data_IF_306118387004
#
_entry.id   IF_306118387004
#
_cell.length_a   1.000
_cell.length_b   1.000
_cell.length_c   1.000
_cell.angle_alpha   90.00
_cell.angle_beta   90.00
_cell.angle_gamma   90.00
#
_symmetry.space_group_name_H-M   'P 1'
#
loop_
_entity.id
_entity.type
_entity.pdbx_description
1 polymer ?
#
# COMPACT_ATOMS: atom_id res chain seq x y z
N UNK A 1 -26.56 65.81 19.99
CA UNK A 1 -26.17 65.02 19.63
C UNK A 1 -25.16 64.13 20.61
N UNK A 2 -25.80 63.05 21.15
CA UNK A 2 -24.69 62.48 22.22
C UNK A 2 -24.02 61.75 21.86
N UNK A 3 -22.41 61.41 22.01
CA UNK A 3 -21.61 60.81 21.24
C UNK A 3 -22.14 59.06 21.35
N UNK A 4 -21.95 58.62 20.57
CA UNK A 4 -22.15 57.30 20.14
C UNK A 4 -20.93 56.23 20.86
N UNK A 5 -21.60 55.95 22.16
CA UNK A 5 -20.71 55.37 23.01
C UNK A 5 -19.54 54.34 22.15
N UNK A 6 -18.30 54.85 22.35
CA UNK A 6 -17.08 53.78 21.39
C UNK A 6 -17.07 52.24 22.03
N UNK A 7 -17.39 52.01 23.33
CA UNK A 7 -17.58 50.54 23.89
C UNK A 7 -18.21 49.85 22.43
N UNK A 8 -19.63 50.36 22.08
CA UNK A 8 -20.64 49.70 21.27
C UNK A 8 -20.02 49.30 20.19
N UNK A 9 -19.24 49.84 19.22
CA UNK A 9 -17.82 49.69 18.45
C UNK A 9 -17.22 48.65 18.74
N UNK A 10 -16.15 48.62 19.74
CA UNK A 10 -15.82 47.52 19.76
C UNK A 10 -15.99 46.22 20.55
N UNK A 11 -17.15 46.13 21.09
CA UNK A 11 -17.82 44.94 21.10
C UNK A 11 -18.79 44.09 19.75
N UNK A 12 -18.87 45.31 19.07
CA UNK A 12 -19.53 44.68 17.34
C UNK A 12 -18.18 44.31 16.80
N UNK A 13 -17.00 45.01 16.84
CA UNK A 13 -15.93 44.41 16.22
C UNK A 13 -15.28 43.25 16.55
N UNK A 14 -15.36 43.11 17.69
CA UNK A 14 -14.58 41.49 18.40
C UNK A 14 -16.13 40.45 18.25
N UNK A 15 -17.27 40.92 18.00
CA UNK A 15 -18.25 39.62 17.65
C UNK A 15 -18.33 39.45 16.33
N UNK A 16 -18.15 40.47 15.88
CA UNK A 16 -17.75 40.28 14.14
C UNK A 16 -16.31 39.31 13.60
N UNK A 17 -15.16 39.39 14.23
CA UNK A 17 -13.96 39.05 14.24
C UNK A 17 -14.18 37.47 14.55
N UNK A 18 -14.98 36.90 15.78
CA UNK A 18 -15.28 35.78 16.62
C UNK A 18 -15.49 34.64 15.75
N UNK A 19 -17.19 35.65 14.64
CA UNK A 19 -17.64 35.37 13.88
C UNK A 19 -16.82 34.06 12.96
N UNK A 20 -16.06 35.44 12.29
CA UNK A 20 -15.40 35.40 11.05
C UNK A 20 -14.31 34.18 11.60
N UNK A 21 -13.46 34.19 12.80
CA UNK A 21 -12.17 33.35 13.53
C UNK A 21 -13.30 32.01 12.86
N UNK A 22 -14.58 31.87 13.70
CA UNK A 22 -15.09 30.21 13.93
C UNK A 22 -15.38 30.44 12.72
N UNK A 23 -15.51 30.71 11.88
CA UNK A 23 -16.13 30.27 9.92
C UNK A 23 -14.75 30.01 9.78
N UNK A 24 -14.06 30.92 10.13
CA UNK A 24 -12.28 29.87 9.32
C UNK A 24 -12.08 29.16 9.89
N UNK A 25 -12.39 28.60 11.30
CA UNK A 25 -11.81 27.25 11.61
C UNK A 25 -12.61 26.51 11.28
N UNK A 26 -14.16 26.73 11.42
CA UNK A 26 -15.22 25.65 10.67
C UNK A 26 -15.09 25.53 9.02
N UNK A 27 -14.14 26.27 8.74
CA UNK A 27 -13.89 26.44 6.91
C UNK A 27 -12.55 24.82 6.85
N UNK A 28 -11.57 25.32 7.89
CA UNK A 28 -10.67 23.99 8.11
C UNK A 28 -10.65 23.14 8.55
N UNK A 29 -11.69 22.82 9.15
CA UNK A 29 -12.28 21.64 9.99
C UNK A 29 -13.24 20.77 8.51
N UNK A 30 -14.09 21.47 8.12
CA UNK A 30 -14.57 21.32 6.97
C UNK A 30 -13.75 21.45 5.93
N UNK A 31 -12.80 20.73 5.44
CA UNK A 31 -12.65 20.62 4.63
C UNK A 31 -13.54 19.76 3.21
N UNK A 32 -14.71 20.96 2.86
CA UNK A 32 -15.80 20.43 2.60
C UNK A 32 -15.12 20.11 0.69
N UNK A 33 -15.57 18.85 0.45
CA UNK A 33 -16.00 18.74 -1.14
C UNK A 33 -14.95 19.32 -1.90
N UNK A 34 -13.77 19.27 -2.32
CA UNK A 34 -13.51 18.87 -3.64
C UNK A 34 -14.16 17.73 -3.80
N UNK A 35 -14.74 17.60 -5.07
CA UNK A 35 -15.60 16.86 -5.24
C UNK A 35 -14.47 15.53 -5.57
N UNK A 36 -14.70 14.69 -4.32
CA UNK A 36 -14.22 13.16 -4.70
C UNK A 36 -14.16 13.19 -5.40
N UNK A 37 -13.51 12.77 -6.43
CA UNK A 37 -13.67 11.73 -7.86
C UNK A 37 -14.68 10.44 -6.95
N UNK A 38 -15.30 10.26 -7.50
CA UNK A 38 -16.55 8.89 -7.01
C UNK A 38 -16.16 7.55 -7.91
N UNK A 39 -15.13 6.98 -7.08
CA UNK A 39 -15.00 5.81 -8.07
C UNK A 39 -15.43 4.25 -7.71
N UNK A 40 -16.51 4.50 -6.94
CA UNK A 40 -17.07 3.36 -6.24
C UNK A 40 -17.63 2.54 -7.32
N UNK A 41 -18.25 1.36 -6.09
CA UNK A 41 -18.38 -0.04 -6.60
C UNK A 41 -19.73 0.01 -8.10
N UNK A 42 -20.81 1.57 -8.13
CA UNK A 42 -21.64 1.76 -8.77
C UNK A 42 -20.52 2.24 -10.05
N UNK A 43 -19.76 2.71 -10.00
CA UNK A 43 -18.59 3.55 -10.87
C UNK A 43 -18.08 2.65 -11.66
N UNK A 44 -17.37 1.35 -10.94
CA UNK A 44 -16.41 0.34 -11.30
C UNK A 44 -17.95 -0.69 -12.48
N UNK A 45 -19.11 -0.88 -11.98
CA UNK A 45 -20.31 -1.76 -12.54
C UNK A 45 -20.22 -0.98 -14.17
N UNK A 46 -20.00 0.33 -13.98
CA UNK A 46 -20.38 1.37 -15.18
C UNK A 46 -19.39 1.50 -16.08
N UNK A 47 -17.73 1.66 -15.62
CA UNK A 47 -16.79 1.31 -15.78
C UNK A 47 -16.42 -0.11 -16.97
N UNK A 48 -16.77 -1.20 -16.32
CA UNK A 48 -16.43 -2.42 -16.68
C UNK A 48 -17.37 -2.56 -18.60
N UNK A 49 -18.70 -1.98 -18.31
CA UNK A 49 -19.64 -2.17 -19.36
C UNK A 49 -19.03 -1.43 -20.46
N UNK A 50 -18.78 -0.22 -20.23
CA UNK A 50 -17.66 0.83 -20.84
C UNK A 50 -16.39 0.14 -21.73
N UNK A 51 -15.64 -0.35 -20.49
CA UNK A 51 -15.18 -1.45 -21.25
C UNK A 51 -14.99 -2.26 -21.94
N UNK A 52 -16.11 -3.31 -22.06
CA UNK A 52 -17.04 -4.69 -22.86
C UNK A 52 -17.42 -3.67 -24.05
N UNK A 53 -17.92 -2.65 -24.29
CA UNK A 53 -18.04 -1.76 -25.20
C UNK A 53 -16.88 -1.09 -26.08
N UNK A 54 -15.65 -0.72 -25.84
CA UNK A 54 -14.68 -0.52 -26.07
C UNK A 54 -13.88 -2.00 -26.76
N UNK A 55 -14.14 -3.50 -26.20
CA UNK A 55 -13.42 -4.45 -26.46
C UNK A 55 -14.29 -5.17 -27.54
N UNK A 56 -15.40 -4.33 -27.78
CA UNK A 56 -15.87 -5.08 -29.07
C UNK A 56 -15.49 -4.41 -30.23
N UNK A 57 -15.08 -2.81 -29.90
CA UNK A 57 -14.99 -1.99 -31.32
C UNK A 57 -12.98 -2.25 -31.99
N UNK A 58 -12.43 -3.25 -31.43
CA UNK A 58 -11.23 -3.29 -31.06
C UNK A 58 -11.04 -4.04 -32.38
N UNK A 59 -11.71 -4.99 -33.36
CA UNK A 59 -11.68 -5.38 -34.65
C UNK A 59 -12.72 -4.38 -35.79
N UNK A 60 -13.00 -3.89 -35.71
CA UNK A 60 -13.25 -3.12 -36.52
C UNK A 60 -13.13 -1.32 -36.61
N UNK A 61 -12.19 -0.74 -35.71
CA UNK A 61 -11.31 0.45 -35.53
C UNK A 61 -9.76 0.65 -35.17
N UNK A 62 -9.26 1.10 -36.47
CA UNK A 62 -7.95 1.49 -36.52
C UNK A 62 -7.62 1.99 -35.11
N UNK A 63 -8.07 3.10 -34.87
CA UNK A 63 -8.10 4.07 -33.45
C UNK A 63 -8.15 3.64 -32.05
N UNK A 64 -8.71 2.39 -32.40
CA UNK A 64 -8.76 2.03 -30.95
C UNK A 64 -7.81 1.67 -30.05
N UNK A 65 -6.25 1.65 -30.20
CA UNK A 65 -5.66 1.37 -29.94
C UNK A 65 -5.45 3.15 -29.24
N UNK A 66 -5.22 3.93 -29.93
CA UNK A 66 -5.08 5.21 -29.07
C UNK A 66 -5.96 5.55 -28.09
N UNK A 67 -7.16 5.39 -28.52
CA UNK A 67 -8.42 5.62 -27.39
C UNK A 67 -8.03 4.66 -25.97
N UNK A 68 -7.78 3.33 -26.36
CA UNK A 68 -7.64 2.65 -25.01
C UNK A 68 -6.05 2.86 -24.12
N UNK A 69 -5.02 3.78 -24.67
CA UNK A 69 -3.76 4.26 -24.57
C UNK A 69 -4.26 5.71 -23.61
N UNK A 70 -5.04 6.39 -23.96
CA UNK A 70 -5.55 7.80 -23.56
C UNK A 70 -6.37 7.31 -22.12
N UNK A 71 -7.40 6.48 -22.48
CA UNK A 71 -8.38 5.91 -21.23
C UNK A 71 -7.15 5.35 -20.32
N UNK A 72 -6.07 4.72 -20.27
CA UNK A 72 -5.40 3.95 -19.48
C UNK A 72 -4.73 5.15 -18.97
N UNK A 73 -3.55 6.41 -19.38
CA UNK A 73 -3.16 7.21 -19.18
C UNK A 73 -4.74 8.12 -17.80
N UNK A 74 -5.21 8.46 -18.43
CA UNK A 74 -6.65 9.08 -17.72
C UNK A 74 -7.10 8.70 -16.83
N UNK A 75 -7.07 7.36 -16.43
CA UNK A 75 -7.32 6.38 -15.29
C UNK A 75 -6.10 6.51 -14.09
N UNK A 76 -4.75 6.36 -14.81
CA UNK A 76 -3.99 6.97 -13.94
C UNK A 76 -4.03 8.01 -13.52
N UNK A 77 -3.76 9.21 -13.98
CA UNK A 77 -4.18 10.42 -13.20
C UNK A 77 -5.12 10.29 -12.21
N UNK A 78 -6.34 9.65 -12.60
CA UNK A 78 -7.60 9.89 -11.69
C UNK A 78 -6.77 9.41 -9.98
N UNK A 79 -6.23 8.16 -10.52
CA UNK A 79 -5.64 7.58 -9.34
C UNK A 79 -4.94 8.54 -8.78
N UNK A 80 -3.39 8.85 -9.02
CA UNK A 80 -3.06 9.82 -8.15
C UNK A 80 -3.81 10.99 -7.71
N UNK A 81 -5.07 11.43 -8.21
CA UNK A 81 -5.86 12.24 -7.59
C UNK A 81 -6.40 11.37 -6.55
N UNK A 82 -6.71 10.23 -6.47
CA UNK A 82 -7.43 9.99 -5.23
C UNK A 82 -6.30 9.44 -3.78
N UNK A 83 -4.59 9.29 -4.71
CA UNK A 83 -4.04 9.36 -3.57
C UNK A 83 -3.97 10.60 -2.78
N UNK A 84 -3.74 11.91 -3.46
CA UNK A 84 -3.60 13.33 -3.01
C UNK A 84 -4.38 13.45 -2.21
N UNK A 85 -5.93 12.93 -1.98
CA UNK A 85 -6.42 12.60 -1.02
C UNK A 85 -6.82 12.30 0.40
N UNK A 86 -5.60 10.90 0.29
CA UNK A 86 -5.63 10.08 1.38
C UNK A 86 -5.22 11.43 2.81
N UNK A 87 -4.97 10.87 3.76
CA UNK A 87 -4.84 11.57 4.94
C UNK A 87 -3.38 11.38 4.69
N UNK A 88 -2.37 12.79 5.10
CA UNK A 88 -0.75 12.23 4.88
C UNK A 88 -0.47 12.68 6.64
N UNK A 89 0.45 11.79 7.30
CA UNK A 89 0.82 12.15 8.51
C UNK A 89 1.95 12.92 8.32
N UNK A 90 2.43 13.52 9.67
CA UNK A 90 3.86 14.06 9.43
C UNK A 90 4.98 12.92 10.02
N UNK A 91 4.47 11.81 10.55
CA UNK A 91 5.01 10.46 10.34
C UNK A 91 5.72 9.76 9.14
N UNK A 92 4.92 10.61 8.34
CA UNK A 92 5.08 9.86 6.62
C UNK A 92 3.93 8.57 6.31
N UNK A 93 2.91 8.28 7.12
CA UNK A 93 2.19 6.93 7.04
C UNK A 93 0.75 7.91 6.33
N UNK A 94 -0.04 7.10 5.44
CA UNK A 94 -1.06 7.56 4.73
C UNK A 94 -2.37 6.90 5.12
N UNK A 95 -3.48 7.36 5.43
CA UNK A 95 -4.93 6.83 5.57
C UNK A 95 -5.42 7.05 4.44
N UNK A 96 -6.39 6.17 4.13
CA UNK A 96 -7.46 5.65 3.31
C UNK A 96 -8.94 5.30 4.12
N UNK A 97 -9.94 6.40 3.88
CA UNK A 97 -11.00 6.37 4.40
C UNK A 97 -12.11 5.23 3.50
N UNK A 98 -12.84 4.27 4.09
CA UNK A 98 -13.39 3.24 2.89
C UNK A 98 -13.89 3.90 1.61
N UNK A 99 -14.52 4.97 1.65
CA UNK A 99 -14.63 5.82 0.23
C UNK A 99 -13.07 5.60 -0.51
N UNK A 100 -12.21 6.20 0.30
CA UNK A 100 -11.21 6.32 -0.72
C UNK A 100 -10.55 5.09 -1.61
N UNK A 101 -10.90 3.72 -0.15
CA UNK A 101 -10.44 2.91 -0.41
C UNK A 101 -10.81 2.01 -1.70
N UNK A 102 -12.32 2.18 -1.43
CA UNK A 102 -13.00 1.53 -2.61
C UNK A 102 -12.65 1.93 -4.03
N UNK A 103 -12.29 3.71 -4.35
CA UNK A 103 -11.73 4.01 -5.30
C UNK A 103 -10.52 3.66 -5.66
N UNK A 104 -9.61 4.01 -4.92
CA UNK A 104 -8.70 3.20 -5.20
C UNK A 104 -8.61 1.63 -5.63
N UNK A 105 -9.52 1.00 -5.07
CA UNK A 105 -9.66 -0.18 -5.55
C UNK A 105 -10.50 -0.27 -7.14
N UNK A 106 -11.37 0.48 -7.45
CA UNK A 106 -11.97 0.61 -8.71
C UNK A 106 -11.04 0.95 -9.84
N UNK A 107 -10.04 1.81 -9.30
CA UNK A 107 -9.33 2.22 -10.61
C UNK A 107 -8.07 1.34 -10.72
N UNK A 108 -7.89 1.18 -9.90
CA UNK A 108 -6.90 -0.31 -9.69
C UNK A 108 -7.07 -1.47 -10.67
N UNK A 109 -8.59 -2.04 -10.63
CA UNK A 109 -8.63 -2.94 -11.18
C UNK A 109 -9.69 -2.36 -12.88
N UNK A 110 -9.86 -1.07 -13.33
CA UNK A 110 -10.11 -0.49 -14.42
C UNK A 110 -8.79 -0.43 -14.87
N UNK A 111 -7.56 0.08 -14.63
CA UNK A 111 -6.48 0.46 -15.25
C UNK A 111 -5.41 -0.99 -15.19
N UNK A 112 -5.67 -2.02 -14.28
CA UNK A 112 -5.16 -3.98 -14.63
C UNK A 112 -6.04 -3.89 -15.48
N UNK A 113 -7.47 -3.77 -16.46
CA UNK A 113 -8.02 -4.22 -17.46
C UNK A 113 -7.88 -3.43 -18.88
N UNK A 114 -7.45 -2.63 -18.74
CA UNK A 114 -6.59 -1.07 -19.88
C UNK A 114 -5.18 -2.03 -20.20
N UNK A 115 -4.54 -1.86 -19.34
CA UNK A 115 -3.43 -2.24 -19.12
C UNK A 115 -3.15 -3.89 -19.97
N UNK A 116 -3.78 -4.58 -19.46
CA UNK A 116 -3.67 -6.34 -19.62
C UNK A 116 -3.93 -6.07 -21.01
N UNK A 117 -5.25 -5.63 -21.73
CA UNK A 117 -5.68 -5.36 -22.82
C UNK A 117 -4.97 -4.82 -23.81
N UNK A 118 -4.39 -3.46 -23.64
CA UNK A 118 -3.44 -3.01 -24.17
C UNK A 118 -1.87 -3.93 -24.76
N UNK A 119 -1.72 -4.34 -23.34
CA UNK A 119 -0.65 -5.39 -23.28
C UNK A 119 -0.41 -6.67 -24.77
N UNK A 120 -1.93 -7.07 -24.15
CA UNK A 120 -2.22 -8.46 -25.32
C UNK A 120 -2.47 -8.07 -27.11
N UNK A 121 -2.66 -6.75 -27.26
CA UNK A 121 -2.80 -6.32 -28.48
C UNK A 121 -1.43 -5.41 -29.12
N UNK A 122 -0.60 -5.26 -28.32
CA UNK A 122 0.74 -3.78 -28.57
C UNK A 122 1.83 -5.14 -28.54
N UNK A 123 1.96 -6.64 -28.08
CA UNK A 123 2.89 -7.37 -28.28
C UNK A 123 2.18 -8.73 -29.32
N UNK A 124 0.98 -8.41 -30.05
CA UNK A 124 0.38 -9.45 -30.54
C UNK A 124 0.25 -10.80 -30.21
N UNK A 125 -0.20 -10.36 -28.74
CA UNK A 125 -0.64 -12.09 -27.89
C UNK A 125 -1.93 -12.10 -28.76
N UNK A 126 -2.67 -13.32 -28.00
CA UNK A 126 -3.97 -13.39 -28.46
C UNK A 126 -4.83 -12.78 -27.44
N UNK A 127 -6.08 -12.45 -27.69
CA UNK A 127 -6.98 -11.38 -26.84
C UNK A 127 -7.94 -12.38 -26.40
N UNK A 128 -7.85 -12.12 -25.46
CA UNK A 128 -8.49 -13.19 -24.48
C UNK A 128 -10.39 -12.90 -24.50
N UNK A 129 -10.87 -13.72 -23.71
CA UNK A 129 -12.17 -12.88 -23.53
C UNK A 129 -12.46 -12.20 -23.26
N UNK A 130 -12.98 -11.25 -22.96
CA UNK A 130 -13.44 -9.58 -21.91
C UNK A 130 -13.60 -9.84 -20.66
N UNK A 131 -14.01 -11.40 -20.29
CA UNK A 131 -14.44 -11.55 -19.23
C UNK A 131 -12.67 -11.67 -18.07
N UNK A 132 -12.02 -12.01 -19.10
CA UNK A 132 -10.67 -12.45 -18.44
C UNK A 132 -9.75 -11.17 -18.40
N UNK A 133 -10.41 -9.98 -17.78
CA UNK A 133 -9.54 -8.87 -18.27
C UNK A 133 -10.20 -8.15 -16.93
N UNK A 134 -11.46 -8.24 -16.41
CA UNK A 134 -11.77 -7.31 -15.85
C UNK A 134 -12.75 -8.61 -14.41
N UNK A 135 -12.84 -8.61 -13.38
CA UNK A 135 -13.44 -9.70 -12.58
C UNK A 135 -15.20 -9.38 -12.96
N UNK A 136 -15.51 -10.39 -12.49
CA UNK A 136 -17.13 -10.58 -12.81
C UNK A 136 -18.09 -9.59 -11.72
N UNK A 137 -17.51 -9.52 -10.40
CA UNK A 137 -17.92 -9.18 -9.57
C UNK A 137 -16.53 -8.32 -9.01
N UNK A 138 -17.18 -7.10 -7.89
CA UNK A 138 -16.37 -6.30 -7.38
C UNK A 138 -15.15 -6.65 -6.37
N UNK A 139 -14.15 -7.32 -6.12
CA UNK A 139 -12.96 -7.89 -5.71
C UNK A 139 -11.93 -6.73 -5.05
N UNK A 140 -11.74 -6.85 -3.93
CA UNK A 140 -10.40 -6.08 -3.51
C UNK A 140 -9.49 -6.81 -3.82
N UNK A 141 -8.72 -6.23 -4.80
CA UNK A 141 -7.49 -6.48 -5.70
C UNK A 141 -5.79 -6.11 -5.17
N UNK A 142 -5.75 -5.25 -4.27
CA UNK A 142 -4.95 -5.27 -3.54
C UNK A 142 -3.80 -6.69 -3.14
N UNK A 143 -4.02 -7.42 -2.94
CA UNK A 143 -3.56 -8.71 -2.57
C UNK A 143 -4.07 -9.57 -3.45
N UNK A 144 -4.10 -9.52 -5.56
CA UNK A 144 -3.76 -11.15 -5.79
C UNK A 144 -1.65 -11.34 -5.37
N UNK A 145 -1.73 -11.60 -3.99
CA UNK A 145 0.10 -12.76 -3.97
C UNK A 145 -0.64 -13.75 -4.41
N UNK A 146 -0.34 -14.38 -5.71
CA UNK A 146 -0.19 -15.89 -6.42
C UNK A 146 0.33 -16.29 -4.95
N UNK A 147 1.05 -16.05 -3.77
CA UNK A 147 1.57 -17.19 -2.90
C UNK A 147 1.19 -16.86 -1.43
N UNK A 148 0.22 -15.81 -1.10
CA UNK A 148 -0.93 -16.26 -0.11
C UNK A 148 -2.02 -16.58 -0.39
N UNK A 149 -1.58 -18.24 -0.27
CA UNK A 149 -2.12 -19.15 -0.02
C UNK A 149 -3.04 -18.97 1.46
N UNK A 150 -4.34 -17.83 1.09
CA UNK A 150 -5.08 -18.02 2.16
C UNK A 150 -5.80 -19.34 2.73
N UNK A 151 -5.01 -20.01 3.70
CA UNK A 151 -5.14 -21.43 4.31
C UNK A 151 -6.82 -21.41 3.94
N UNK A 152 -6.62 -22.11 3.33
CA UNK A 152 -8.33 -22.45 2.86
C UNK A 152 -8.77 -22.61 1.25
N UNK A 153 -8.60 -24.21 0.87
CA UNK A 153 -8.46 -24.22 -0.74
C UNK A 153 -10.27 -24.63 -0.79
N UNK A 154 -11.18 -23.86 -0.87
CA UNK A 154 -12.05 -23.06 -1.15
C UNK A 154 -12.60 -22.21 -1.66
N UNK A 155 -12.73 -22.25 -3.17
CA UNK A 155 -13.42 -21.35 -4.05
C UNK A 155 -14.11 -19.88 -3.57
N UNK A 156 -14.65 -19.91 -2.20
CA UNK A 156 -15.86 -19.19 -1.28
C UNK A 156 -15.38 -17.61 -0.64
N UNK A 157 -13.93 -17.59 -1.27
CA UNK A 157 -12.89 -16.69 -0.57
C UNK A 157 -13.61 -15.07 -0.81
N UNK A 158 -14.94 -14.98 -1.71
CA UNK A 158 -15.11 -13.48 -2.07
C UNK A 158 -15.38 -12.86 -0.32
N UNK A 159 -14.24 -11.31 -0.21
CA UNK A 159 -15.01 -10.63 0.61
C UNK A 159 -16.48 -9.94 0.32
N UNK A 160 -17.08 -10.54 1.15
CA UNK A 160 -18.42 -9.72 1.25
C UNK A 160 -18.43 -8.60 1.40
N UNK A 161 -18.69 -7.64 0.56
CA UNK A 161 -18.57 -6.02 0.98
C UNK A 161 -20.06 -5.42 1.21
N UNK A 162 -20.11 -4.75 2.65
CA UNK A 162 -21.24 -4.33 3.29
C UNK A 162 -21.10 -2.43 2.00
N UNK A 163 -22.48 -1.69 2.27
CA UNK A 163 -22.23 -0.60 1.84
C UNK A 163 -22.08 0.37 2.67
N UNK A 164 -22.39 0.29 4.29
CA UNK A 164 -22.12 1.26 5.21
C UNK A 164 -20.82 0.75 6.28
N UNK A 165 -19.91 1.56 6.35
CA UNK A 165 -18.74 1.37 7.58
C UNK A 165 -19.25 2.11 9.02
N UNK A 166 -20.40 2.03 9.35
CA UNK A 166 -20.63 2.48 10.66
C UNK A 166 -19.99 2.79 11.66
N UNK A 167 -18.79 2.09 11.82
CA UNK A 167 -17.94 1.98 12.75
C UNK A 167 -16.87 2.85 12.51
N UNK A 168 -16.54 3.29 11.35
CA UNK A 168 -15.51 4.02 11.15
C UNK A 168 -15.18 5.59 11.39
N UNK A 169 -14.76 6.04 12.83
CA UNK A 169 -14.00 6.94 13.53
C UNK A 169 -12.75 7.51 13.12
N UNK A 170 -12.21 8.45 11.68
CA UNK A 170 -10.94 8.51 11.45
C UNK A 170 -10.32 9.70 12.10
N UNK A 171 -11.07 10.35 13.46
CA UNK A 171 -10.46 10.93 14.59
C UNK A 171 -10.05 9.88 15.66
N UNK A 172 -10.94 8.87 16.13
CA UNK A 172 -10.50 8.00 16.90
C UNK A 172 -9.28 7.10 16.44
N UNK A 173 -9.03 6.77 15.08
CA UNK A 173 -8.36 6.05 14.33
C UNK A 173 -6.58 6.81 14.49
N UNK A 174 -7.31 8.41 13.83
CA UNK A 174 -5.61 9.06 13.95
C UNK A 174 -5.22 9.67 15.52
N UNK A 175 -6.43 9.56 16.11
CA UNK A 175 -5.59 9.65 17.38
C UNK A 175 -5.14 8.66 18.77
N UNK A 176 -5.28 7.98 18.36
CA UNK A 176 -4.99 6.27 18.32
C UNK A 176 -3.51 6.03 17.85
N UNK A 177 -3.09 5.84 16.56
CA UNK A 177 -1.98 6.12 16.07
C UNK A 177 -1.05 7.15 16.45
N UNK A 178 -1.57 8.16 16.83
CA UNK A 178 -0.55 9.54 16.75
C UNK A 178 -0.32 9.60 18.51
N UNK A 179 -1.44 9.00 20.15
CA UNK A 179 -0.42 8.62 20.50
C UNK A 179 0.15 7.23 21.01
N UNK A 180 0.84 6.70 19.96
CA UNK A 180 1.56 5.81 20.30
C UNK A 180 3.13 5.95 20.44
N UNK A 181 3.64 6.34 21.63
CA UNK A 181 4.93 6.20 22.14
C UNK A 181 5.90 5.34 20.88
N UNK A 182 5.81 5.29 19.38
CA UNK A 182 6.83 4.38 18.98
C UNK A 182 7.44 5.30 17.92
N UNK A 183 8.92 5.28 17.33
CA UNK A 183 9.36 5.87 16.47
C UNK A 183 8.71 6.10 15.34
N UNK A 184 9.21 7.38 14.48
CA UNK A 184 8.29 7.78 13.08
C UNK A 184 8.54 6.71 12.18
N UNK A 185 9.77 5.52 11.71
CA UNK A 185 10.17 5.07 11.54
C UNK A 185 9.21 4.10 11.17
N UNK A 186 8.74 3.32 12.17
CA UNK A 186 7.39 2.32 12.39
C UNK A 186 6.58 2.53 11.63
N UNK A 187 6.15 3.91 11.60
CA UNK A 187 4.97 4.02 10.34
C UNK A 187 5.38 4.95 8.71
N UNK A 188 6.64 4.81 8.57
CA UNK A 188 7.03 6.11 7.83
C UNK A 188 6.93 4.66 6.55
N UNK A 189 5.60 5.62 5.57
CA UNK A 189 5.56 4.98 4.24
C UNK A 189 4.65 4.01 4.59
N UNK A 190 3.81 3.71 5.10
CA UNK A 190 2.79 2.65 5.41
C UNK A 190 1.57 3.54 5.22
N UNK A 191 0.57 2.71 3.96
CA UNK A 191 -0.63 2.80 3.91
C UNK A 191 -1.37 1.72 4.27
N UNK A 192 -2.47 2.59 5.19
CA UNK A 192 -3.73 2.37 6.15
C UNK A 192 -4.84 2.45 4.74
N UNK A 193 -5.68 1.12 4.84
CA UNK A 193 -6.63 0.82 4.04
C UNK A 193 -8.07 0.53 5.19
N UNK A 194 -9.15 1.00 5.12
CA UNK A 194 -10.43 0.74 5.19
C UNK A 194 -11.47 0.00 4.09
N UNK A 195 -11.44 -1.29 4.14
CA UNK A 195 -12.31 -1.79 3.78
C UNK A 195 -13.65 -2.61 4.32
N UNK A 196 -14.40 -1.73 3.76
CA UNK A 196 -16.06 -1.73 3.96
C UNK A 196 -16.51 -3.63 3.74
N UNK A 197 -16.51 -4.41 4.34
CA UNK A 197 -16.36 -5.85 4.28
C UNK A 197 -16.98 -6.31 5.42
N UNK A 198 -17.72 -7.50 4.96
CA UNK A 198 -18.52 -8.34 5.89
C UNK A 198 -17.48 -9.50 6.36
N UNK A 199 -16.61 -9.80 5.77
CA UNK A 199 -15.91 -11.05 5.80
C UNK A 199 -15.09 -11.39 7.41
N UNK A 200 -15.89 -12.35 8.35
CA UNK A 200 -15.58 -12.96 10.00
C UNK A 200 -14.44 -13.26 9.84
N UNK A 201 -13.74 -13.93 8.67
CA UNK A 201 -12.62 -14.49 8.90
C UNK A 201 -11.46 -13.81 8.58
N UNK A 202 -11.82 -12.35 8.61
CA UNK A 202 -10.18 -11.14 8.28
C UNK A 202 -10.15 -10.23 8.64
N UNK A 203 -10.26 -10.49 10.43
CA UNK A 203 -9.87 -8.73 10.83
C UNK A 203 -9.15 -8.43 10.42
N UNK A 204 -8.16 -7.90 10.41
CA UNK A 204 -7.31 -7.01 9.43
C UNK A 204 -6.09 -8.29 8.67
N UNK A 205 -5.03 -7.31 7.79
CA UNK A 205 -3.95 -7.79 7.27
C UNK A 205 -2.85 -6.96 6.83
N UNK A 206 -2.12 -7.25 7.18
CA UNK A 206 -0.72 -6.85 7.06
C UNK A 206 0.09 -7.31 6.14
N UNK A 207 0.20 -6.78 5.27
CA UNK A 207 1.49 -7.80 3.82
C UNK A 207 2.38 -6.33 3.36
N UNK A 208 3.77 -6.20 3.50
CA UNK A 208 4.35 -4.89 2.50
C UNK A 208 4.39 -3.71 2.62
N UNK A 209 4.22 -3.75 4.58
CA UNK A 209 4.14 -1.80 4.26
C UNK A 209 2.81 -1.31 4.48
N UNK A 210 1.59 -2.20 3.72
CA UNK A 210 -0.16 -2.02 3.59
C UNK A 210 -0.62 -2.94 4.76
N UNK A 211 -0.97 -1.99 5.12
CA UNK A 211 -2.38 -2.26 6.65
C UNK A 211 -3.97 -2.47 5.63
N UNK A 212 -4.27 -3.74 6.26
CA UNK A 212 -5.85 -2.98 5.80
C UNK A 212 -6.60 -4.05 6.86
N UNK A 213 -7.81 -2.93 7.19
CA UNK A 213 -8.70 -3.13 8.41
C UNK A 213 -10.04 -3.52 8.05
N UNK A 214 -10.71 -4.37 8.29
CA UNK A 214 -12.11 -4.62 7.55
C UNK A 214 -13.02 -4.34 8.98
N UNK A 215 -13.94 -3.96 7.93
CA UNK A 215 -15.22 -3.84 8.76
C UNK A 215 -16.28 -5.23 9.38
N UNK A 216 -15.14 -5.70 10.55
CA UNK A 216 -16.04 -6.71 11.39
C UNK A 216 -16.80 -6.72 11.95
N UNK A 217 -17.30 -5.83 13.50
CA UNK A 217 -17.97 -5.52 13.75
C UNK A 217 -18.29 -3.98 14.05
N UNK A 218 -19.49 -3.03 13.83
CA UNK A 218 -19.90 -1.68 13.79
C UNK A 218 -19.04 -1.33 15.38
N UNK A 219 -17.84 -1.87 15.73
CA UNK A 219 -17.29 -0.88 16.66
C UNK A 219 -15.71 -0.43 16.26
N UNK A 220 -15.83 0.96 16.72
CA UNK A 220 -14.75 1.64 16.60
C UNK A 220 -13.36 1.04 17.64
N UNK A 221 -13.62 0.27 18.64
CA UNK A 221 -12.14 -0.14 19.81
C UNK A 221 -12.14 -1.56 18.90
N UNK A 222 -12.88 -2.29 18.16
CA UNK A 222 -12.54 -3.31 17.39
C UNK A 222 -11.17 -3.21 16.52
N UNK A 223 -11.97 -2.26 15.62
CA UNK A 223 -11.02 -1.59 14.70
C UNK A 223 -9.79 -1.13 15.21
N UNK A 224 -9.37 -0.39 16.44
CA UNK A 224 -8.30 0.33 16.92
C UNK A 224 -7.51 -1.12 17.59
N UNK A 225 -8.52 -1.81 17.62
CA UNK A 225 -7.47 -3.34 18.13
C UNK A 225 -6.44 -4.01 16.99
N UNK A 226 -7.30 -4.24 15.90
CA UNK A 226 -6.83 -4.69 14.63
C UNK A 226 -5.94 -3.91 14.15
N UNK A 227 -6.27 -2.71 14.17
CA UNK A 227 -4.90 -1.89 13.85
C UNK A 227 -3.90 -2.49 14.64
N UNK A 228 -3.71 -1.95 15.95
CA UNK A 228 -2.87 -1.96 16.70
C UNK A 228 -2.08 -3.01 16.66
N UNK A 229 -2.79 -4.53 16.23
CA UNK A 229 -2.20 -5.78 15.85
C UNK A 229 -1.46 -5.67 14.67
N UNK A 230 -1.93 -5.17 13.65
CA UNK A 230 -0.60 -4.52 12.29
C UNK A 230 0.39 -3.99 12.89
N UNK A 231 -0.23 -2.17 13.45
CA UNK A 231 1.34 -1.97 14.11
C UNK A 231 1.97 -2.62 14.83
N UNK A 232 1.52 -3.89 15.46
CA UNK A 232 2.33 -4.92 16.15
C UNK A 232 3.74 -5.28 15.37
N UNK A 233 3.06 -6.09 14.29
CA UNK A 233 3.77 -6.79 13.47
C UNK A 233 5.10 -5.08 12.67
N UNK A 234 4.34 -4.19 12.39
CA UNK A 234 5.48 -3.35 11.65
C UNK A 234 6.48 -2.99 12.87
N UNK A 235 6.22 -2.72 13.93
CA UNK A 235 7.23 -2.85 15.32
C UNK A 235 7.93 -4.12 15.50
N UNK A 236 7.10 -4.80 15.29
CA UNK A 236 7.95 -6.60 15.49
C UNK A 236 8.97 -6.16 14.18
N UNK A 237 8.59 -6.25 13.28
CA UNK A 237 9.92 -6.24 12.09
C UNK A 237 11.08 -5.46 12.28
N UNK A 238 10.82 -4.29 13.05
CA UNK A 238 11.90 -2.67 13.82
C UNK A 238 12.53 -3.14 14.44
N UNK A 239 12.40 -4.54 15.36
CA UNK A 239 12.82 -5.45 17.21
C UNK A 239 13.68 -6.66 16.43
N UNK A 240 12.81 -6.87 15.63
CA UNK A 240 13.14 -8.85 15.44
C UNK A 240 13.66 -8.56 13.84
N UNK A 241 13.63 -7.83 12.99
CA UNK A 241 14.16 -8.12 11.79
C UNK A 241 12.76 -9.01 10.92
N UNK A 242 13.50 -9.49 9.74
CA UNK A 242 12.14 -10.13 9.15
C UNK A 242 12.58 -11.28 8.80
N UNK A 243 11.76 -12.40 9.02
CA UNK A 243 11.72 -13.67 9.27
C UNK A 243 12.65 -14.20 7.80
N UNK A 244 13.97 -14.64 7.85
CA UNK A 244 14.80 -15.19 7.15
C UNK A 244 15.17 -14.23 5.98
N UNK A 245 15.32 -12.91 6.31
CA UNK A 245 16.27 -11.90 6.12
C UNK A 245 17.15 -11.95 7.07
N UNK A 246 18.25 -10.86 6.32
CA UNK A 246 19.78 -10.84 6.74
C UNK A 246 19.44 -10.12 8.22
N UNK A 247 18.38 -9.08 8.23
CA UNK A 247 17.77 -8.33 9.66
C UNK A 247 17.54 -8.98 10.56
N UNK A 248 17.54 -10.42 10.81
CA UNK A 248 16.46 -11.01 11.43
C UNK A 248 17.50 -11.29 12.51
N UNK A 249 16.75 -11.12 13.90
CA UNK A 249 17.69 -10.62 15.06
C UNK A 249 17.37 -12.11 16.16
N UNK A 250 18.00 -13.53 16.04
CA UNK A 250 17.60 -14.28 16.78
C UNK A 250 17.93 -14.28 18.23
N UNK A 251 18.86 -12.95 18.88
CA UNK A 251 18.92 -12.95 20.37
C UNK A 251 17.50 -12.24 20.64
N UNK A 252 17.09 -10.95 19.92
CA UNK A 252 16.26 -10.23 20.51
C UNK A 252 14.83 -11.08 20.41
N UNK A 253 14.64 -11.96 19.63
CA UNK A 253 13.41 -13.10 19.85
C UNK A 253 13.40 -14.44 20.74
N UNK A 254 14.80 -14.43 21.09
CA UNK A 254 15.01 -15.46 22.30
C UNK A 254 15.03 -14.41 23.71
N UNK A 255 15.16 -13.02 23.36
CA UNK A 255 15.08 -12.06 24.84
C UNK A 255 13.37 -12.26 25.02
N UNK A 256 12.74 -11.94 24.14
CA UNK A 256 10.92 -11.80 23.84
C UNK A 256 10.42 -12.90 24.11
N UNK A 257 11.13 -14.11 23.99
CA UNK A 257 10.66 -15.87 24.59
C UNK A 257 10.61 -15.65 25.78
N UNK A 258 11.87 -15.25 25.76
CA UNK A 258 12.64 -15.50 27.18
C UNK A 258 11.24 -14.98 28.50
N UNK A 259 10.62 -13.86 28.28
CA UNK A 259 9.77 -13.07 29.31
C UNK A 259 8.69 -14.34 29.42
N UNK A 260 7.93 -14.79 28.40
CA UNK A 260 7.18 -16.14 28.67
C UNK A 260 7.44 -17.56 28.79
N UNK A 261 9.12 -17.55 29.44
CA UNK A 261 9.72 -19.09 29.46
C UNK A 261 9.33 -19.62 28.60
N UNK A 262 9.37 -19.15 27.14
CA UNK A 262 8.73 -20.01 25.63
C UNK A 262 10.08 -20.20 25.16
N UNK A 263 10.28 -21.54 23.95
CA UNK A 263 10.87 -21.83 23.29
C UNK A 263 11.05 -21.02 22.10
N UNK A 264 11.86 -20.97 21.19
CA UNK A 264 12.25 -20.13 20.16
C UNK A 264 11.46 -20.84 19.12
N UNK A 265 10.88 -21.55 18.71
CA UNK A 265 10.78 -21.94 17.13
C UNK A 265 10.34 -21.19 16.36
N UNK A 266 10.61 -21.76 14.83
CA UNK A 266 9.98 -20.93 13.77
C UNK A 266 8.67 -20.94 13.47
N UNK A 267 8.07 -19.75 13.08
CA UNK A 267 6.75 -19.32 13.66
C UNK A 267 5.80 -20.32 11.94
N UNK A 268 6.12 -20.94 11.15
CA UNK A 268 5.62 -21.64 10.05
C UNK A 268 5.73 -23.18 10.52
N UNK A 269 6.60 -23.24 11.98
CA UNK A 269 5.80 -24.46 11.91
C UNK A 269 5.08 -24.77 13.10
N UNK A 270 4.43 -23.43 13.86
CA UNK A 270 3.13 -23.42 14.91
C UNK A 270 2.08 -23.23 14.39
N UNK A 271 1.49 -23.32 14.97
CA UNK A 271 -0.73 -23.14 14.87
C UNK A 271 -0.11 -21.82 15.13
N UNK A 272 -0.83 -20.51 14.68
CA UNK A 272 -1.23 -19.31 14.59
C UNK A 272 -1.04 -18.14 16.05
N UNK A 273 -1.61 -19.28 16.98
CA UNK A 273 -1.77 -18.30 18.56
C UNK A 273 -0.51 -19.38 18.97
N UNK A 274 0.11 -19.61 18.82
CA UNK A 274 1.61 -20.00 19.35
C UNK A 274 2.76 -19.11 18.64
N UNK A 275 2.79 -18.84 17.23
CA UNK A 275 3.55 -18.03 16.53
C UNK A 275 4.25 -16.80 17.54
N UNK A 276 5.69 -16.37 17.68
CA UNK A 276 5.81 -15.43 18.24
C UNK A 276 6.23 -14.23 17.20
N UNK A 277 5.52 -13.90 16.03
CA UNK A 277 5.18 -12.81 15.92
C UNK A 277 3.68 -12.05 15.65
N UNK A 278 3.00 -13.15 15.89
CA UNK A 278 1.41 -13.44 16.50
C UNK A 278 1.14 -12.77 17.87
N UNK A 279 2.58 -13.33 18.75
CA UNK A 279 2.24 -12.94 19.98
C UNK A 279 2.39 -11.72 20.50
N UNK A 280 3.43 -11.51 19.67
CA UNK A 280 3.98 -10.17 19.72
C UNK A 280 3.15 -8.84 19.10
N UNK A 281 2.17 -8.94 18.51
CA UNK A 281 1.43 -8.24 17.77
C UNK A 281 0.07 -8.29 18.82
N UNK A 282 -0.50 -9.27 19.54
CA UNK A 282 -1.13 -9.29 20.58
C UNK A 282 -0.71 -8.73 21.72
N UNK A 283 0.23 -8.96 21.69
CA UNK A 283 1.02 -8.10 23.41
C UNK A 283 1.10 -6.15 22.88
N UNK A 284 1.63 -6.38 22.06
CA UNK A 284 1.45 -4.29 21.51
C UNK A 284 0.18 -4.30 21.44
N UNK A 285 -1.32 -4.63 21.14
CA UNK A 285 -2.36 -4.44 20.94
C UNK A 285 -2.81 -4.31 22.33
N UNK A 286 -2.63 -5.37 23.27
CA UNK A 286 -2.80 -5.00 24.74
C UNK A 286 -2.23 -4.03 25.45
N UNK A 287 -0.68 -3.78 25.07
CA UNK A 287 -0.45 -2.72 25.97
C UNK A 287 -0.99 -1.05 25.45
N UNK A 288 -1.08 -0.90 24.13
CA UNK A 288 -0.97 0.53 23.65
C UNK A 288 -2.68 0.19 23.19
N UNK A 289 -3.42 -0.50 23.41
CA UNK A 289 -4.97 -0.28 22.71
C UNK A 289 -5.97 -1.04 24.13
N UNK A 290 -5.42 -1.38 24.53
CA UNK A 290 -5.85 -1.94 25.80
C UNK A 290 -6.75 -3.34 25.63
N UNK A 291 -6.32 -4.08 24.16
CA UNK A 291 -7.09 -5.16 23.89
C UNK A 291 -7.04 -6.34 24.32
N UNK A 292 -7.49 -7.71 24.78
CA UNK A 292 -7.70 -9.05 25.08
C UNK A 292 -6.90 -9.44 24.09
N UNK A 293 -5.72 -10.01 24.58
CA UNK A 293 -5.14 -10.86 23.42
C UNK A 293 -5.89 -12.34 22.92
N UNK A 294 -5.64 -12.75 22.01
CA UNK A 294 -6.28 -13.84 21.69
C UNK A 294 -5.02 -14.97 21.27
N UNK A 295 -3.79 -14.63 21.08
CA UNK A 295 -2.81 -16.17 21.10
C UNK A 295 -2.49 -16.21 22.63
N UNK A 296 -1.43 -17.70 22.51
CA UNK A 296 -1.59 -18.41 24.08
C UNK A 296 -0.67 -18.28 25.07
N UNK A 297 0.09 -16.94 24.62
CA UNK A 297 1.38 -16.58 25.62
C UNK A 297 0.83 -15.97 26.41
N UNK A 298 -0.16 -16.24 27.78
CA UNK A 298 -0.87 -15.79 28.88
C UNK A 298 -0.01 -15.39 29.51
N UNK A 299 -0.35 -14.57 30.89
CA UNK A 299 0.65 -13.92 31.34
C UNK A 299 0.24 -12.83 32.12
N UNK A 300 0.65 -11.89 33.54
CA UNK A 300 0.73 -10.83 33.73
C UNK A 300 2.22 -10.23 33.28
N UNK A 301 2.43 -10.00 32.18
CA UNK A 301 4.25 -9.74 31.75
C UNK A 301 3.92 -8.41 30.88
N UNK A 302 2.96 -7.86 30.74
CA UNK A 302 2.57 -6.65 30.02
C UNK A 302 3.61 -5.44 30.28
N UNK A 303 4.12 -5.16 31.29
CA UNK A 303 5.51 -3.80 31.58
C UNK A 303 6.85 -4.25 31.29
N UNK A 304 7.34 -5.70 31.56
CA UNK A 304 8.10 -6.43 30.80
C UNK A 304 8.06 -6.26 29.47
N UNK A 305 7.25 -7.09 28.82
CA UNK A 305 7.06 -6.61 27.67
C UNK A 305 6.56 -5.36 27.04
N UNK A 306 6.43 -4.28 27.05
CA UNK A 306 6.35 -2.89 27.28
C UNK A 306 7.96 -2.42 27.17
N UNK A 307 8.85 -2.64 28.74
CA UNK A 307 9.68 -2.29 28.45
C UNK A 307 10.81 -2.97 27.80
N UNK A 308 10.65 -4.05 27.27
CA UNK A 308 11.29 -4.84 26.09
C UNK A 308 11.06 -4.03 24.36
N UNK A 309 9.98 -3.29 24.89
CA UNK A 309 9.74 -2.30 23.01
C UNK A 309 10.24 -1.76 23.27
N UNK A 310 10.22 -0.78 24.11
CA UNK A 310 10.42 0.62 24.46
C UNK A 310 11.95 0.64 24.14
N UNK A 311 13.26 -0.47 24.95
CA UNK A 311 14.12 -0.57 24.57
C UNK A 311 14.91 -1.02 23.54
N UNK A 312 14.31 -1.77 22.72
CA UNK A 312 14.50 -2.49 21.92
C UNK A 312 14.70 -1.22 20.56
N UNK A 313 13.63 -0.80 20.15
CA UNK A 313 13.16 0.11 19.23
C UNK A 313 14.14 1.86 20.14
N UNK A 314 14.89 1.89 20.91
CA UNK A 314 15.75 2.94 21.30
C UNK A 314 17.40 2.37 20.91
N UNK A 315 17.36 1.09 21.03
CA UNK A 315 18.48 0.75 20.71
C UNK A 315 18.76 0.07 19.21
N UNK A 316 17.43 0.08 18.06
CA UNK A 316 17.56 -0.10 16.78
C UNK A 316 18.44 0.96 16.29
N UNK A 317 19.40 0.29 15.44
CA UNK A 317 20.07 1.16 14.12
C UNK A 317 18.88 1.49 13.02
N UNK A 318 18.62 2.77 12.43
CA UNK A 318 17.60 2.65 11.43
C UNK A 318 18.54 2.31 9.95
N UNK A 319 19.61 2.16 10.13
CA UNK A 319 20.32 2.28 9.09
C UNK A 319 20.25 0.45 8.48
N UNK A 320 19.88 -0.32 9.39
CA UNK A 320 19.71 -1.57 9.51
C UNK A 320 18.10 -2.64 9.37
N UNK A 321 17.20 -1.49 9.16
CA UNK A 321 15.94 -1.55 9.53
C UNK A 321 16.03 -2.26 7.54
N UNK A 322 15.33 -2.89 6.90
CA UNK A 322 14.53 -3.27 6.27
C UNK A 322 13.14 -2.61 6.16
N UNK A 323 13.18 -1.58 5.86
CA UNK A 323 12.12 -0.47 5.68
C UNK A 323 11.23 -1.34 3.97
N UNK A 324 10.72 -2.24 4.33
CA UNK A 324 10.36 -2.67 3.12
C UNK A 324 9.11 -1.72 3.03
N UNK A 325 9.28 -0.95 1.77
CA UNK A 325 8.33 0.00 1.27
C UNK A 325 7.85 -0.39 -0.11
N UNK A 326 6.70 -0.70 -0.50
CA UNK A 326 6.20 -1.15 -1.34
C UNK A 326 5.37 -0.34 -2.16
N UNK A 327 5.65 1.08 -2.07
CA UNK A 327 4.94 2.11 -2.89
C UNK A 327 6.30 2.13 -4.13
N UNK A 328 6.02 1.32 -5.18
CA UNK A 328 7.09 1.87 -6.67
C UNK A 328 6.32 3.09 -7.51
N UNK A 329 6.83 4.26 -6.53
CA UNK A 329 6.48 5.36 -7.88
C UNK A 329 7.14 5.41 -9.41
N UNK A 330 6.44 4.82 -10.49
CA UNK A 330 7.09 4.97 -11.79
C UNK A 330 6.33 5.92 -12.66
N UNK A 331 7.48 6.86 -13.01
CA UNK A 331 7.12 7.75 -13.88
C UNK A 331 7.65 7.90 -15.21
N UNK A 332 7.14 8.57 -16.08
CA UNK A 332 7.15 8.74 -17.69
C UNK A 332 6.78 10.11 -18.27
N UNK A 333 7.96 11.10 -18.09
CA UNK A 333 7.31 12.02 -18.64
C UNK A 333 6.37 13.05 -17.10
N UNK A 334 5.45 13.21 -17.72
CA UNK A 334 4.15 13.68 -16.75
C UNK A 334 3.54 12.57 -16.37
N UNK A 335 3.93 11.42 -16.90
CA UNK A 335 2.59 10.37 -16.53
C UNK A 335 3.10 9.46 -15.51
N UNK A 336 2.17 9.40 -13.97
CA UNK A 336 2.87 8.93 -12.55
C UNK A 336 1.82 7.76 -12.48
N UNK A 337 2.56 6.48 -11.75
CA UNK A 337 1.62 5.80 -11.03
C UNK A 337 2.43 5.29 -9.76
N UNK A 338 1.56 5.04 -9.04
CA UNK A 338 2.29 4.38 -7.32
C UNK A 338 1.67 2.69 -7.52
N UNK A 339 2.68 1.87 -8.13
CA UNK A 339 2.09 0.71 -8.07
C UNK A 339 2.73 0.14 -6.21
N UNK A 340 1.47 -0.46 -5.61
CA UNK A 340 1.94 -1.28 -4.51
C UNK A 340 2.60 -2.44 -4.66
N UNK A 341 3.89 -2.37 -3.98
CA UNK A 341 4.71 -3.93 -4.01
C UNK A 341 3.94 -5.29 -3.63
N UNK A 342 4.83 -6.16 -3.95
CA UNK A 342 4.22 -7.38 -3.86
C UNK A 342 4.86 -8.30 -4.76
N UNK A 343 4.53 -9.80 -5.42
CA UNK A 343 4.42 -10.46 -6.35
C UNK A 343 3.21 -9.88 -7.54
N UNK A 344 2.78 -8.91 -7.93
CA UNK A 344 1.37 -8.82 -8.29
C UNK A 344 2.03 -8.72 -10.25
N UNK A 345 1.89 -9.73 -11.01
CA UNK A 345 1.91 -9.58 -12.47
C UNK A 345 0.51 -9.12 -13.47
N UNK A 346 0.42 -8.27 -12.03
CA UNK A 346 -0.74 -7.22 -13.09
C UNK A 346 -0.35 -5.58 -12.75
N UNK A 347 1.01 -5.78 -11.86
CA UNK A 347 1.70 -4.34 -12.19
C UNK A 347 2.52 -3.61 -13.59
N UNK A 348 1.29 -3.43 -14.38
CA UNK A 348 1.67 -3.03 -16.10
C UNK A 348 1.37 -1.36 -15.85
N UNK A 349 3.10 -1.17 -16.49
CA UNK A 349 2.88 0.52 -17.13
C UNK A 349 3.46 0.40 -18.25
N UNK A 350 2.59 1.20 -19.13
CA UNK A 350 2.53 0.90 -20.70
C UNK A 350 2.85 2.89 -20.76
N UNK A 351 3.69 3.14 -21.83
CA UNK A 351 4.74 4.19 -21.99
C UNK A 351 5.16 4.37 -23.27
N UNK A 352 5.24 5.73 -24.11
CA UNK A 352 5.69 5.87 -25.69
C UNK A 352 7.24 6.92 -25.21
N UNK A 353 7.58 6.77 -23.47
CA UNK A 353 9.05 7.75 -23.60
C UNK A 353 9.99 6.88 -23.35
N UNK A 354 11.22 6.95 -24.04
CA UNK A 354 12.40 6.39 -24.10
C UNK A 354 13.36 6.66 -22.89
N UNK A 355 12.52 6.77 -21.67
CA UNK A 355 13.08 6.65 -20.32
C UNK A 355 12.05 6.73 -19.04
N UNK A 356 12.11 6.03 -18.42
CA UNK A 356 11.22 5.96 -16.98
C UNK A 356 12.35 6.55 -15.35
N UNK A 357 11.39 6.69 -14.91
CA UNK A 357 12.10 6.93 -13.65
C UNK A 357 11.43 6.18 -12.44
N UNK A 358 12.05 5.01 -11.81
CA UNK A 358 11.38 4.36 -10.96
C UNK A 358 12.03 5.31 -9.06
N UNK A 359 10.93 5.60 -8.78
CA UNK A 359 11.53 5.98 -7.02
C UNK A 359 10.70 5.30 -5.95
N UNK A 360 11.16 4.63 -4.92
CA UNK A 360 10.88 4.64 -3.89
C UNK A 360 11.63 5.42 -2.50
N UNK A 361 10.34 6.04 -2.11
CA UNK A 361 10.30 7.10 -1.74
C UNK A 361 11.03 6.55 -0.04
N UNK A 362 11.95 7.78 0.50
CA UNK A 362 12.86 7.30 1.61
C UNK A 362 13.51 6.24 1.70
N UNK A 363 13.93 5.35 0.97
CA UNK A 363 14.44 3.80 1.19
C UNK A 363 16.01 4.64 1.40
N UNK A 364 16.19 4.77 2.11
CA UNK A 364 17.78 5.03 2.94
C UNK A 364 18.54 3.94 2.89
N UNK A 365 20.13 4.44 2.24
CA UNK A 365 20.83 3.67 1.82
C UNK A 365 21.41 2.59 3.30
N UNK A 366 21.13 1.49 3.43
CA UNK A 366 21.58 0.33 3.74
C UNK A 366 22.56 -0.34 2.96
N UNK A 367 23.56 -1.34 3.81
CA UNK A 367 23.86 -2.32 3.04
C UNK A 367 23.49 -3.25 1.82
N UNK A 368 22.10 -2.87 1.71
CA UNK A 368 21.11 -3.46 0.55
C UNK A 368 21.31 -2.86 -0.96
N UNK A 369 21.54 -3.11 -1.82
CA UNK A 369 21.34 -2.92 -3.27
C UNK A 369 19.56 -3.01 -3.92
N UNK A 370 19.39 -2.29 -4.40
CA UNK A 370 17.91 -2.73 -5.04
C UNK A 370 18.49 -3.04 -6.64
N UNK A 371 18.13 -4.36 -6.72
CA UNK A 371 18.19 -5.02 -8.48
C UNK A 371 16.95 -4.88 -9.05
N UNK A 372 17.48 -3.89 -10.32
CA UNK A 372 16.05 -4.29 -11.91
C UNK A 372 16.94 -5.33 -12.77
N UNK A 373 16.33 -6.02 -12.65
CA UNK A 373 16.83 -7.13 -13.69
C UNK A 373 15.97 -7.21 -15.19
N UNK A 374 16.18 -7.15 -16.31
CA UNK A 374 14.96 -7.30 -17.44
C UNK A 374 15.11 -8.73 -17.96
N UNK A 375 13.71 -9.26 -17.92
CA UNK A 375 13.69 -10.70 -17.99
C UNK A 375 13.71 -11.34 -19.42
N UNK A 376 12.94 -10.48 -20.30
CA UNK A 376 13.14 -10.69 -21.79
C UNK A 376 14.24 -10.21 -22.21
N UNK A 377 15.68 -10.89 -22.62
CA UNK A 377 16.36 -11.09 -23.22
C UNK A 377 16.66 -10.57 -24.43
N UNK A 378 16.99 -9.22 -24.68
CA UNK A 378 17.44 -8.61 -26.18
C UNK A 378 18.66 -7.93 -26.29
N UNK A 379 18.10 -6.79 -24.66
CA UNK A 379 19.32 -6.58 -24.00
C UNK A 379 19.94 -6.31 -22.58
N UNK A 380 21.16 -6.51 -22.12
CA UNK A 380 21.73 -6.70 -21.67
C UNK A 380 20.69 -6.21 -19.54
N UNK A 381 21.24 -7.33 -18.98
CA UNK A 381 20.33 -6.94 -17.65
C UNK A 381 21.03 -5.58 -17.20
N UNK A 382 20.47 -4.47 -16.72
CA UNK A 382 20.81 -3.22 -16.22
C UNK A 382 22.02 -3.22 -15.04
N UNK A 383 22.89 -3.59 -15.03
CA UNK A 383 24.45 -3.02 -13.93
C UNK A 383 23.35 -2.47 -13.43
N UNK A 384 24.00 -3.35 -11.76
CA UNK A 384 23.66 -3.43 -10.29
C UNK A 384 23.67 -1.63 -10.35
N UNK A 385 22.96 -1.27 -10.32
CA UNK A 385 22.29 0.31 -9.97
C UNK A 385 22.26 0.79 -8.52
N UNK A 386 23.29 1.06 -7.88
CA UNK A 386 23.68 1.66 -6.69
C UNK A 386 22.36 2.22 -5.91
N UNK A 387 21.69 2.65 -5.41
CA UNK A 387 20.98 2.82 -4.47
C UNK A 387 21.72 4.88 -4.42
N UNK A 388 21.82 5.86 -5.15
CA UNK A 388 21.69 6.87 -5.17
C UNK A 388 20.29 8.35 -5.10
N UNK A 389 19.81 8.22 -4.14
CA UNK A 389 18.87 10.00 -4.05
C UNK A 389 17.49 8.69 -4.16
N UNK A 390 17.14 7.67 -4.14
CA UNK A 390 15.82 6.90 -3.85
C UNK A 390 15.60 7.17 -5.10
N UNK A 391 16.15 6.83 -6.44
CA UNK A 391 16.06 6.76 -7.67
C UNK A 391 16.88 6.48 -8.79
N UNK A 392 16.00 5.56 -9.49
CA UNK A 392 16.72 4.48 -10.75
C UNK A 392 16.04 5.65 -12.22
N UNK A 393 17.10 5.73 -13.07
CA UNK A 393 16.60 6.13 -14.31
C UNK A 393 16.81 5.22 -15.40
N UNK A 394 15.81 4.49 -15.95
CA UNK A 394 16.28 3.19 -17.18
C UNK A 394 15.73 4.16 -18.26
N UNK A 395 16.58 3.87 -19.17
CA UNK A 395 16.57 3.92 -20.53
C UNK A 395 15.74 2.86 -21.13
N UNK A 396 14.66 3.22 -22.02
CA UNK A 396 13.96 2.33 -22.82
C UNK A 396 14.06 2.63 -24.25
N UNK A 397 13.92 1.36 -25.12
CA UNK A 397 14.09 1.54 -26.21
C UNK A 397 15.64 1.36 -27.33
N UNK A 398 16.45 0.75 -26.53
CA UNK A 398 17.53 0.87 -26.58
C UNK A 398 17.66 -0.44 -27.16
N UNK A 399 18.38 -0.80 -28.42
CA UNK A 399 18.41 -2.25 -29.27
C UNK A 399 16.92 -3.10 -29.59
N UNK A 400 16.01 -2.07 -29.66
CA UNK A 400 14.36 -2.43 -30.31
C UNK A 400 15.11 -2.93 -32.12
N UNK A 401 14.49 -3.93 -32.36
CA UNK A 401 14.65 -4.39 -33.58
C UNK A 401 14.32 -3.56 -34.67
N UNK A 402 14.04 -3.43 -36.19
CA UNK A 402 13.50 -2.49 -36.76
C UNK A 402 12.54 -2.82 -36.79
N UNK A 403 12.20 -4.16 -36.66
CA UNK A 403 10.93 -4.78 -36.82
C UNK A 403 9.91 -5.02 -35.74
N UNK A 404 10.21 -4.75 -34.29
CA UNK A 404 9.91 -5.05 -33.22
C UNK A 404 8.78 -3.74 -33.18
N UNK A 405 7.55 -4.33 -32.56
CA UNK A 405 6.45 -2.77 -32.23
C UNK A 405 6.27 -2.46 -30.79
N UNK A 406 6.94 -3.09 -30.10
CA UNK A 406 6.90 -2.96 -28.60
C UNK A 406 8.37 -3.93 -27.85
N UNK A 407 8.42 -3.45 -27.03
CA UNK A 407 9.82 -4.17 -26.07
C UNK A 407 8.63 -4.15 -24.53
N UNK A 408 8.86 -5.20 -23.92
CA UNK A 408 8.42 -5.49 -22.71
C UNK A 408 9.72 -5.25 -21.70
N UNK A 409 9.74 -4.72 -20.26
CA UNK A 409 10.80 -4.97 -19.43
C UNK A 409 9.90 -5.16 -18.35
N UNK A 410 10.11 -6.53 -17.67
CA UNK A 410 10.17 -6.91 -16.39
C UNK A 410 11.17 -6.58 -15.55
N UNK A 411 10.40 -5.44 -14.63
CA UNK A 411 11.62 -5.09 -13.85
C UNK A 411 11.69 -5.86 -12.26
N UNK A 412 12.10 -6.69 -11.68
CA UNK A 412 11.73 -7.30 -10.35
C UNK A 412 12.74 -6.11 -9.30
N UNK A 413 12.03 -6.11 -7.91
CA UNK A 413 12.76 -5.29 -6.87
C UNK A 413 13.15 -6.44 -5.86
N UNK A 414 14.82 -6.46 -5.64
CA UNK A 414 15.09 -7.16 -4.82
C UNK A 414 16.05 -6.32 -3.89
N UNK A 415 15.72 -6.76 -2.44
CA UNK A 415 17.72 -6.41 -1.61
C UNK A 415 18.02 -7.47 -1.68
N UNK A 416 19.60 -7.16 -1.97
CA UNK A 416 20.99 -7.86 -1.81
C UNK A 416 21.73 -7.25 -0.66
N UNK A 417 22.14 -7.93 0.35
CA UNK A 417 23.18 -7.72 1.27
C UNK A 417 24.87 -7.37 0.56
N UNK A 418 25.74 -6.99 0.61
CA UNK A 418 26.70 -6.56 -0.07
C UNK A 418 27.63 -8.04 0.55
N UNK A 419 27.53 -9.14 1.70
CA UNK A 419 28.62 -9.23 2.12
C UNK A 419 28.29 -10.79 1.77
N UNK A 420 27.51 -11.64 1.22
CA UNK A 420 27.13 -12.82 0.40
C UNK A 420 26.57 -12.87 -0.84
N UNK A 421 27.38 -13.27 -1.82
CA UNK A 421 26.74 -13.57 -3.28
C UNK A 421 25.96 -15.00 -3.10
N UNK A 422 26.00 -15.80 -2.28
CA UNK A 422 26.13 -17.45 -1.52
C UNK A 422 25.02 -18.10 -0.93
N UNK A 423 24.50 -16.78 0.20
CA UNK A 423 23.65 -17.74 1.43
C UNK A 423 22.20 -16.41 1.45
N UNK A 424 22.11 -15.33 0.69
CA UNK A 424 20.72 -15.28 0.39
C UNK A 424 20.34 -14.58 -0.92
N UNK A 425 19.51 -15.30 -2.07
CA UNK A 425 18.90 -14.41 -3.02
C UNK A 425 17.41 -13.59 -2.01
N UNK A 426 17.33 -13.01 -1.72
CA UNK A 426 15.74 -12.36 -1.52
C UNK A 426 15.00 -12.28 -2.75
N UNK A 427 13.93 -12.86 -2.19
CA UNK A 427 12.29 -13.46 -3.50
C UNK A 427 12.71 -11.50 -3.50
N UNK A 428 11.80 -11.09 -4.30
CA UNK A 428 11.86 -10.07 -5.07
C UNK A 428 10.37 -9.01 -4.08
N UNK A 429 10.83 -8.56 -3.74
CA UNK A 429 9.33 -7.61 -2.73
C UNK A 429 8.77 -6.99 -3.88
N UNK A 430 9.00 -6.32 -5.25
CA UNK A 430 8.11 -5.71 -5.85
C UNK A 430 8.54 -6.20 -7.49
N UNK A 431 7.47 -6.15 -8.22
CA UNK A 431 7.65 -6.65 -9.85
C UNK A 431 6.55 -5.15 -10.72
N UNK A 432 7.36 -4.54 -11.26
CA UNK A 432 6.67 -3.76 -12.49
C UNK A 432 7.02 -4.59 -13.95
N UNK A 433 5.92 -4.68 -14.82
CA UNK A 433 6.57 -5.10 -16.14
C UNK A 433 5.96 -3.35 -16.88
N UNK A 434 7.32 -2.66 -17.72
CA UNK A 434 7.16 -1.75 -18.39
C UNK A 434 6.61 -2.10 -20.17
N UNK A 435 6.08 -1.63 -20.61
CA UNK A 435 5.40 -2.05 -22.19
C UNK A 435 5.76 -0.69 -22.94
N UNK A 436 7.05 -0.66 -23.32
CA UNK A 436 7.27 0.39 -24.58
C UNK A 436 6.84 0.04 -25.42
N UNK A 437 6.07 1.20 -26.52
CA UNK A 437 6.23 1.30 -27.90
C UNK A 437 6.17 2.76 -28.16
N UNK A 438 7.32 2.99 -29.35
CA UNK A 438 7.72 4.02 -30.10
C UNK A 438 6.27 4.50 -31.12
N UNK A 439 5.37 3.52 -31.55
CA UNK A 439 3.91 3.91 -32.34
C UNK A 439 2.72 4.16 -31.22
N UNK A 440 3.03 4.55 -30.03
CA UNK A 440 1.81 4.59 -29.25
C UNK A 440 1.11 5.96 -28.79
#
# INVERSE_FOLDING_TARGET
MKPLNKYFYGTIALSIFLILLASYIIKDTNVSNTDILVFNRQWYEEDKEYFYTLYNQLNSDTNAYEVLFNEYKDLLEKKEKVYDNAYISKKGYLIFSPELTDNINALALAIEARAKLLYDVVSNNKILPKESYYPEEFQYTFFKAENVIMLNDSDDNLIEIKDDFDSYDFKAIKDFIESLSIPEYCLRGKNIFFVNAKNRDFGAIHANGQIIIYNWDNNIDSLIKFLAHELGHEVGYSIFGRDYYLNECTETKLAYANIYGKKLIPDHFLPWEERLSENFAEDFALIYAGSQKWSSWEGDNSLYVKEFIEDSLQQTQIEDLIILRDTIHVKAGKDTTTFFGGFNDGNIFITEKDEIEINIKDIKGGPYTLYAYIKDDVVGNLGRIPIEDDKFVIPLGENLQEDAKCITYEIDFKLYYFESLTKYHSSPFGRVKILYSKDL
#
